data_IF_789297847836
#
_entry.id   IF_789297847836
#
_cell.length_a   1.000
_cell.length_b   1.000
_cell.length_c   1.000
_cell.angle_alpha   90.00
_cell.angle_beta   90.00
_cell.angle_gamma   90.00
#
_symmetry.space_group_name_H-M   'P 1'
#
loop_
_entity.id
_entity.type
_entity.pdbx_description
1 polymer ?
#
# COMPACT_ATOMS: atom_id res chain seq x y z
N UNK A 1 57.25 43.15 -25.72
CA UNK A 1 58.17 42.39 -24.63
C UNK A 1 58.74 43.83 -23.73
N UNK A 2 58.20 44.13 -22.61
CA UNK A 2 58.29 42.87 -21.55
C UNK A 2 56.93 43.14 -20.53
N UNK A 3 56.38 42.28 -19.59
CA UNK A 3 56.75 41.20 -18.98
C UNK A 3 56.44 40.96 -17.98
N UNK A 4 55.53 39.74 -17.47
CA UNK A 4 55.72 38.48 -16.22
C UNK A 4 55.47 39.67 -14.68
N UNK A 5 54.30 38.73 -14.23
CA UNK A 5 54.10 37.63 -13.21
C UNK A 5 53.36 38.14 -12.45
N UNK A 6 52.53 36.77 -11.65
CA UNK A 6 52.60 35.73 -10.91
C UNK A 6 52.63 36.65 -9.24
N UNK A 7 51.27 36.46 -8.52
CA UNK A 7 51.59 34.77 -7.91
C UNK A 7 50.07 35.54 -6.93
N UNK A 8 49.11 34.48 -6.79
CA UNK A 8 49.04 33.59 -5.38
C UNK A 8 48.51 34.45 -4.65
N UNK A 9 47.18 33.99 -3.85
CA UNK A 9 46.68 33.91 -2.46
C UNK A 9 45.81 33.11 -2.57
N UNK A 10 46.08 32.24 -1.55
CA UNK A 10 45.34 30.99 -1.14
C UNK A 10 45.09 31.86 0.17
N UNK A 11 43.69 31.11 0.68
CA UNK A 11 43.14 30.70 2.33
C UNK A 11 43.31 31.42 3.46
N UNK A 12 42.26 31.55 3.83
CA UNK A 12 42.23 31.40 5.33
C UNK A 12 40.33 30.87 5.81
N UNK A 13 40.78 29.48 5.89
CA UNK A 13 39.64 28.40 6.50
C UNK A 13 39.81 29.13 7.77
N UNK A 14 38.27 29.31 8.34
CA UNK A 14 38.54 29.46 10.53
C UNK A 14 37.35 28.61 10.60
N UNK A 15 37.03 27.50 10.57
CA UNK A 15 36.47 26.80 11.81
C UNK A 15 35.57 27.91 12.53
N UNK A 16 34.27 27.69 12.54
CA UNK A 16 33.16 27.89 13.94
C UNK A 16 32.34 26.48 14.05
N UNK A 17 32.72 25.36 15.27
CA UNK A 17 31.84 24.72 15.30
C UNK A 17 30.25 24.62 15.40
N UNK A 18 29.79 23.71 15.27
CA UNK A 18 28.58 22.69 15.53
C UNK A 18 27.89 23.21 16.22
N UNK A 19 26.29 23.60 16.46
CA UNK A 19 25.57 23.09 17.14
C UNK A 19 24.62 22.27 16.57
N UNK A 20 24.56 20.61 16.87
CA UNK A 20 23.77 19.66 16.36
C UNK A 20 22.28 19.53 16.28
N UNK A 21 21.32 19.05 15.41
CA UNK A 21 20.36 18.29 16.41
C UNK A 21 19.04 18.82 15.22
N UNK A 22 18.88 17.66 13.67
CA UNK A 22 18.19 17.03 13.45
C UNK A 22 18.38 16.69 12.21
N UNK A 23 19.16 15.87 11.78
CA UNK A 23 19.49 15.10 10.44
C UNK A 23 17.74 13.97 10.54
N UNK A 24 17.10 14.63 9.57
CA UNK A 24 15.43 14.07 9.54
C UNK A 24 16.24 12.46 8.64
N UNK A 25 16.30 11.65 9.23
CA UNK A 25 16.67 10.29 9.59
C UNK A 25 15.09 10.36 8.23
N UNK A 26 15.78 9.51 6.99
CA UNK A 26 14.39 8.92 6.25
C UNK A 26 14.05 7.98 7.29
N UNK A 27 12.40 8.67 7.66
CA UNK A 27 11.76 7.85 8.37
C UNK A 27 11.53 6.48 7.21
N UNK A 28 11.39 5.32 7.09
CA UNK A 28 11.00 4.40 6.54
C UNK A 28 9.53 4.14 6.42
N UNK A 29 8.77 5.50 6.08
CA UNK A 29 7.75 4.72 5.33
C UNK A 29 7.59 4.40 4.17
N UNK A 30 6.80 3.67 3.38
CA UNK A 30 6.31 2.95 2.08
C UNK A 30 6.14 4.28 1.38
N UNK A 31 7.76 4.44 0.42
CA UNK A 31 7.42 5.94 -0.77
C UNK A 31 6.35 5.58 -1.77
N UNK A 32 5.24 6.33 -1.07
CA UNK A 32 4.07 6.49 -2.81
C UNK A 32 4.49 7.01 -3.66
N UNK A 33 4.84 5.86 -4.67
CA UNK A 33 5.16 6.49 -6.35
C UNK A 33 4.07 6.88 -6.99
N UNK A 34 4.32 7.74 -8.25
CA UNK A 34 3.36 8.58 -8.68
C UNK A 34 2.21 7.55 -9.50
N UNK A 35 2.22 6.39 -9.46
CA UNK A 35 1.23 5.32 -10.10
C UNK A 35 0.42 5.51 -9.16
N UNK A 36 0.64 5.29 -7.78
CA UNK A 36 -0.31 5.22 -6.69
C UNK A 36 -1.14 6.49 -7.26
N UNK A 37 -1.07 7.61 -7.54
CA UNK A 37 -2.19 8.74 -7.60
C UNK A 37 -3.13 8.51 -8.34
N UNK A 38 -3.30 7.73 -9.58
CA UNK A 38 -3.88 7.53 -10.39
C UNK A 38 -5.27 6.39 -9.88
N UNK A 39 -4.22 4.99 -9.55
CA UNK A 39 -4.84 4.53 -8.31
C UNK A 39 -5.82 4.82 -7.42
N UNK A 40 -5.40 5.92 -6.50
CA UNK A 40 -6.11 6.30 -5.74
C UNK A 40 -7.06 6.85 -6.13
N UNK A 41 -7.03 7.89 -7.18
CA UNK A 41 -8.28 8.91 -7.71
C UNK A 41 -9.18 7.55 -8.71
N UNK A 42 -9.10 6.44 -9.22
CA UNK A 42 -9.81 5.54 -9.71
C UNK A 42 -10.67 5.09 -8.48
N UNK A 43 -10.02 4.98 -7.83
CA UNK A 43 -10.56 3.75 -6.20
C UNK A 43 -11.58 5.22 -5.53
N UNK A 44 -11.29 6.32 -5.58
CA UNK A 44 -12.01 7.35 -4.99
C UNK A 44 -13.29 7.80 -5.46
N UNK A 45 -13.43 7.52 -6.84
CA UNK A 45 -14.06 7.66 -7.86
C UNK A 45 -15.16 6.24 -8.24
N UNK A 46 -14.66 5.29 -7.36
CA UNK A 46 -15.57 3.62 -7.84
C UNK A 46 -16.65 3.40 -6.69
N UNK A 47 -18.13 3.22 -7.12
CA UNK A 47 -19.00 3.04 -6.30
C UNK A 47 -19.60 2.00 -6.91
N UNK A 48 -19.72 0.52 -6.25
CA UNK A 48 -19.58 -0.52 -6.92
C UNK A 48 -21.41 -0.36 -6.90
N UNK A 49 -21.70 -1.61 -8.01
CA UNK A 49 -23.54 -1.82 -8.07
C UNK A 49 -24.21 -2.39 -6.55
N UNK A 50 -25.37 -2.41 -6.17
CA UNK A 50 -26.22 -2.80 -5.19
C UNK A 50 -25.76 -4.20 -5.34
N UNK A 51 -25.49 -5.44 -6.43
CA UNK A 51 -25.49 -6.54 -6.62
C UNK A 51 -23.39 -7.17 -6.19
N UNK A 52 -22.76 -6.30 -6.20
CA UNK A 52 -21.31 -6.11 -6.00
C UNK A 52 -20.90 -7.64 -5.61
N UNK A 53 -20.52 -8.48 -5.67
CA UNK A 53 -19.65 -9.23 -4.83
C UNK A 53 -17.89 -9.32 -4.85
N UNK A 54 -17.83 -8.75 -3.57
CA UNK A 54 -16.17 -8.40 -3.12
C UNK A 54 -15.20 -9.45 -3.22
N UNK A 55 -15.66 -11.18 -3.58
CA UNK A 55 -15.23 -11.92 -3.78
C UNK A 55 -15.46 -12.51 -5.19
N UNK A 56 -16.25 -11.94 -6.06
CA UNK A 56 -15.92 -12.09 -7.41
C UNK A 56 -14.80 -11.33 -8.27
N UNK A 57 -14.02 -10.42 -7.50
CA UNK A 57 -12.65 -9.42 -7.94
C UNK A 57 -11.93 -10.61 -7.66
N UNK A 58 -11.70 -11.51 -6.27
CA UNK A 58 -10.48 -12.61 -6.25
C UNK A 58 -10.66 -13.71 -7.01
N UNK A 59 -12.29 -14.14 -7.80
CA UNK A 59 -12.44 -15.30 -8.61
C UNK A 59 -11.64 -14.87 -9.94
N UNK A 60 -12.13 -13.33 -10.42
CA UNK A 60 -11.39 -13.20 -11.32
C UNK A 60 -9.54 -13.24 -11.61
N UNK A 61 -9.30 -12.60 -10.56
CA UNK A 61 -7.72 -12.32 -10.17
C UNK A 61 -7.38 -13.90 -10.09
N UNK A 62 -8.06 -15.08 -9.61
CA UNK A 62 -7.55 -16.48 -9.66
C UNK A 62 -7.61 -16.85 -11.17
N UNK A 63 -8.94 -16.81 -12.19
CA UNK A 63 -9.16 -17.44 -13.53
C UNK A 63 -8.08 -16.85 -14.47
N UNK A 64 -7.70 -15.40 -14.19
CA UNK A 64 -7.25 -14.73 -15.09
C UNK A 64 -5.79 -14.99 -14.38
N UNK A 65 -5.19 -14.98 -13.94
CA UNK A 65 -4.07 -15.39 -13.11
C UNK A 65 -3.20 -16.28 -13.88
N UNK A 66 -3.52 -17.46 -14.39
CA UNK A 66 -3.23 -18.48 -15.20
C UNK A 66 -2.52 -17.80 -16.85
N UNK A 67 -3.85 -16.88 -16.79
CA UNK A 67 -2.82 -16.36 -18.08
C UNK A 67 -2.07 -14.62 -18.34
N UNK A 68 -2.27 -14.94 -17.09
CA UNK A 68 -1.55 -13.40 -17.04
C UNK A 68 0.27 -14.17 -17.00
N UNK A 69 1.17 -12.83 -17.37
CA UNK A 69 2.97 -13.05 -17.04
C UNK A 69 3.20 -13.38 -15.88
N UNK A 70 4.53 -14.37 -15.96
CA UNK A 70 4.59 -14.63 -14.80
C UNK A 70 5.27 -13.42 -13.82
N UNK A 71 5.64 -12.53 -14.41
CA UNK A 71 6.19 -11.22 -13.48
C UNK A 71 4.25 -10.30 -12.94
N UNK A 72 3.63 -10.55 -13.39
CA UNK A 72 2.47 -10.01 -12.78
C UNK A 72 1.53 -11.31 -12.03
N UNK A 73 2.07 -12.40 -12.47
CA UNK A 73 0.92 -13.68 -12.00
C UNK A 73 1.08 -13.35 -10.70
N UNK A 74 -0.37 -13.39 -9.92
CA UNK A 74 -0.57 -14.02 -8.58
C UNK A 74 -0.30 -15.32 -7.84
N UNK A 75 0.70 -15.63 -6.86
CA UNK A 75 0.81 -17.44 -6.67
C UNK A 75 -0.66 -17.80 -5.77
N UNK A 76 -0.82 -18.83 -5.83
CA UNK A 76 -2.26 -19.29 -5.26
C UNK A 76 -1.85 -18.95 -3.73
N UNK A 77 -0.88 -18.57 -2.93
CA UNK A 77 -0.56 -18.05 -1.59
C UNK A 77 -1.16 -16.74 -1.61
N UNK A 78 -0.75 -15.80 -2.29
CA UNK A 78 -1.55 -14.01 -2.42
C UNK A 78 -2.53 -13.87 -3.11
N UNK A 79 -3.21 -14.88 -3.59
CA UNK A 79 -4.30 -14.92 -3.60
C UNK A 79 -5.05 -15.50 -2.92
N UNK A 80 -5.01 -16.24 -1.88
CA UNK A 80 -5.34 -16.71 -0.11
C UNK A 80 -5.45 -15.90 0.40
N UNK A 81 -3.85 -14.92 0.76
CA UNK A 81 -4.03 -13.59 0.96
C UNK A 81 -5.12 -12.52 1.01
N UNK A 82 -4.96 -12.36 -0.36
CA UNK A 82 -6.40 -11.60 -1.05
C UNK A 82 -7.19 -11.48 -0.72
N UNK A 83 -7.60 -12.85 -0.46
CA UNK A 83 -9.26 -13.84 -0.34
C UNK A 83 -9.50 -13.44 1.43
N UNK A 84 -8.59 -13.46 1.95
CA UNK A 84 -8.42 -13.76 3.48
C UNK A 84 -8.74 -11.91 4.01
N UNK A 85 -8.30 -11.39 3.10
CA UNK A 85 -8.58 -10.01 3.55
C UNK A 85 -9.97 -9.47 3.12
N UNK A 86 -10.72 -9.77 1.85
CA UNK A 86 -11.74 -9.83 1.54
C UNK A 86 -12.93 -9.82 2.04
N UNK A 87 -12.34 -11.34 2.81
CA UNK A 87 -13.54 -12.10 4.01
C UNK A 87 -13.40 -11.10 5.07
N UNK A 88 -12.74 -10.16 5.53
CA UNK A 88 -12.57 -9.63 7.29
C UNK A 88 -13.03 -8.13 6.47
N UNK A 89 -13.91 -8.12 5.26
CA UNK A 89 -14.74 -6.91 5.11
C UNK A 89 -16.00 -7.60 4.59
N UNK A 90 -16.51 -6.66 5.13
CA UNK A 90 -18.19 -6.31 4.91
C UNK A 90 -19.08 -6.08 3.36
N UNK A 91 -20.25 -6.59 2.93
CA UNK A 91 -20.05 -5.59 1.67
C UNK A 91 -20.25 -4.00 1.75
N UNK A 92 -20.67 -3.66 2.61
CA UNK A 92 -20.97 -1.86 2.94
C UNK A 92 -19.42 -1.23 2.97
N UNK A 93 -18.77 -1.80 3.81
CA UNK A 93 -17.05 -1.37 3.38
C UNK A 93 -16.65 -1.06 2.10
N UNK A 94 -17.09 -2.09 1.22
CA UNK A 94 -17.33 -1.07 -0.65
C UNK A 94 -17.98 -0.46 -1.26
N UNK A 95 -19.52 -0.13 -0.50
CA UNK A 95 -20.18 0.43 -1.03
C UNK A 95 -20.15 2.10 -0.64
N UNK A 96 -20.69 2.57 1.15
CA UNK A 96 -20.59 3.27 1.46
C UNK A 96 -19.47 4.00 2.46
N UNK A 97 -18.72 3.05 2.53
CA UNK A 97 -17.56 3.25 3.56
C UNK A 97 -16.67 2.84 3.26
N UNK A 98 -15.22 2.23 3.79
CA UNK A 98 -14.03 1.55 3.67
C UNK A 98 -13.39 0.16 3.84
N UNK A 99 -13.14 -0.25 2.60
CA UNK A 99 -12.69 -1.81 2.98
C UNK A 99 -11.48 -1.74 3.49
N UNK A 100 -11.19 -1.47 4.73
CA UNK A 100 -9.82 -1.70 5.18
C UNK A 100 -10.10 -2.54 6.37
N UNK A 101 -8.89 -3.68 6.59
CA UNK A 101 -8.41 -4.42 7.20
C UNK A 101 -7.41 -4.00 8.49
N UNK A 102 -8.17 -4.11 9.77
CA UNK A 102 -6.90 -4.27 10.76
C UNK A 102 -6.69 -5.27 11.39
N UNK A 103 -6.52 -6.55 11.19
CA UNK A 103 -6.24 -8.00 11.43
C UNK A 103 -5.05 -7.95 11.45
N UNK A 104 -4.48 -7.93 12.93
CA UNK A 104 -2.81 -7.83 13.21
C UNK A 104 -1.63 -9.10 12.35
N UNK A 105 -1.02 -8.66 12.29
CA UNK A 105 0.12 -9.91 11.47
C UNK A 105 0.19 -10.86 12.15
N UNK A 106 0.34 -11.18 12.83
CA UNK A 106 0.06 -12.04 13.81
C UNK A 106 -1.26 -13.13 13.67
N UNK A 107 -2.06 -12.36 13.80
CA UNK A 107 -3.73 -13.11 13.45
C UNK A 107 -4.11 -13.54 11.92
N UNK A 108 -3.27 -12.84 10.94
CA UNK A 108 -2.98 -13.01 9.80
C UNK A 108 -2.47 -14.31 9.14
N UNK A 109 -1.17 -14.75 10.14
CA UNK A 109 -0.28 -15.84 9.96
C UNK A 109 -1.00 -16.80 10.51
N UNK A 110 -1.84 -16.50 11.60
CA UNK A 110 -2.47 -17.81 12.07
C UNK A 110 -4.12 -18.28 11.44
N UNK A 111 -4.23 -17.51 10.58
CA UNK A 111 -5.50 -17.75 9.43
C UNK A 111 -5.15 -18.90 8.43
N UNK A 112 -3.71 -18.08 8.27
CA UNK A 112 -3.22 -18.52 6.44
C UNK A 112 -2.11 -19.68 6.91
N UNK A 113 -1.86 -20.08 7.89
CA UNK A 113 -0.72 -21.07 8.37
C UNK A 113 0.49 -20.81 7.85
N UNK A 114 0.84 -19.66 8.31
CA UNK A 114 2.36 -18.97 7.65
C UNK A 114 2.99 -18.42 8.71
N UNK A 115 4.50 -18.23 8.65
CA UNK A 115 4.83 -17.17 9.43
C UNK A 115 4.43 -15.65 9.43
N UNK A 116 4.55 -14.42 10.40
CA UNK A 116 4.32 -13.06 10.34
C UNK A 116 5.38 -12.64 8.97
N UNK A 117 6.75 -13.19 9.30
CA UNK A 117 7.81 -13.05 7.95
C UNK A 117 6.92 -12.96 6.27
N UNK A 118 6.01 -14.33 6.14
CA UNK A 118 5.64 -14.79 5.24
C UNK A 118 4.15 -13.62 4.99
N UNK A 119 3.22 -13.13 5.48
CA UNK A 119 2.53 -11.99 5.98
C UNK A 119 3.62 -11.09 5.10
N UNK A 120 4.14 -10.49 5.63
CA UNK A 120 4.48 -9.27 5.28
C UNK A 120 5.22 -9.24 4.18
N UNK A 121 6.01 -10.44 3.49
CA UNK A 121 6.38 -10.58 2.34
C UNK A 121 5.50 -10.70 1.53
N UNK A 122 4.34 -11.62 1.42
CA UNK A 122 2.99 -11.17 0.61
C UNK A 122 2.38 -10.42 0.61
N UNK A 123 1.63 -8.91 1.80
CA UNK A 123 2.01 -7.68 1.35
C UNK A 123 2.62 -6.70 0.88
N UNK A 124 3.82 -6.76 1.12
CA UNK A 124 4.63 -6.25 0.11
C UNK A 124 4.73 -6.17 -1.31
N UNK A 125 4.68 -7.95 -1.64
CA UNK A 125 3.95 -8.14 -2.94
C UNK A 125 2.95 -7.85 -3.47
N UNK A 126 1.50 -7.62 -2.62
CA UNK A 126 0.13 -7.39 -3.44
C UNK A 126 0.34 -5.97 -3.26
N UNK A 127 0.97 -4.73 -2.71
CA UNK A 127 1.26 -3.86 -2.57
C UNK A 127 2.16 -3.50 -3.75
N UNK A 128 2.76 -4.28 -4.44
CA UNK A 128 3.84 -3.91 -5.33
C UNK A 128 3.23 -3.93 -6.51
N UNK A 129 2.11 -5.16 -6.54
CA UNK A 129 1.15 -5.47 -7.25
C UNK A 129 -0.43 -4.14 -7.58
N UNK A 130 0.20 -3.34 -6.49
CA UNK A 130 -1.11 -2.32 -6.48
C UNK A 130 -2.39 -2.78 -5.98
N UNK A 131 -2.49 -4.05 -5.46
CA UNK A 131 -4.43 -4.64 -5.12
C UNK A 131 -3.89 -4.24 -3.58
N UNK A 132 -3.35 -3.45 -2.63
CA UNK A 132 -3.69 -3.17 -1.40
C UNK A 132 -2.67 -1.79 -1.43
N UNK A 133 -3.12 -1.20 -0.56
CA UNK A 133 -2.39 -0.20 0.43
C UNK A 133 -2.40 -0.45 1.51
N UNK A 134 -1.54 0.74 2.37
CA UNK A 134 -1.42 0.90 4.05
C UNK A 134 -2.10 2.03 4.46
N UNK A 135 -2.73 2.25 5.36
CA UNK A 135 -3.79 3.28 5.85
C UNK A 135 -2.52 3.26 7.10
N UNK A 136 -1.33 4.40 7.34
CA UNK A 136 -0.86 4.16 8.72
C UNK A 136 -1.61 5.09 9.82
N UNK A 137 -1.59 4.47 10.85
CA UNK A 137 -1.85 5.37 12.15
C UNK A 137 0.13 5.37 12.03
N UNK A 138 0.05 7.05 13.31
CA UNK A 138 1.00 7.38 13.92
C UNK A 138 1.96 6.38 14.90
N UNK A 139 1.37 5.16 15.20
CA UNK A 139 2.17 4.22 15.75
C UNK A 139 2.47 3.05 14.72
N UNK A 140 2.00 2.97 14.11
CA UNK A 140 2.32 1.67 12.58
C UNK A 140 1.30 0.98 13.29
N UNK A 141 0.30 0.55 14.20
CA UNK A 141 -0.72 -0.13 14.44
C UNK A 141 -1.48 -0.21 13.58
N UNK A 142 -2.12 -1.85 13.80
CA UNK A 142 -3.28 -1.98 13.16
C UNK A 142 -4.76 -1.52 13.91
N UNK A 143 -5.58 -0.79 13.74
CA UNK A 143 -6.48 -0.41 14.92
C UNK A 143 -7.75 -0.10 14.27
N UNK A 144 -8.89 -0.58 14.78
CA UNK A 144 -10.35 -0.33 13.71
C UNK A 144 -11.37 -0.45 14.66
N UNK A 145 -12.27 0.42 14.36
CA UNK A 145 -13.39 0.64 15.15
C UNK A 145 -14.83 0.56 14.56
N UNK A 146 -15.83 -0.20 14.40
CA UNK A 146 -17.36 -0.50 14.06
C UNK A 146 -18.01 0.37 14.91
N UNK A 147 -19.32 1.11 14.30
CA UNK A 147 -20.52 1.57 14.77
C UNK A 147 -20.97 0.23 15.93
N UNK A 148 -21.43 -0.25 16.45
CA UNK A 148 -22.00 -1.31 17.04
C UNK A 148 -23.57 -1.31 16.19
N UNK A 149 -24.38 0.03 16.13
CA UNK A 149 -25.80 -0.35 15.73
C UNK A 149 -25.20 -0.05 13.95
N UNK A 150 -24.71 0.79 13.25
CA UNK A 150 -24.99 0.86 12.20
C UNK A 150 -23.54 -0.44 11.42
N UNK A 151 -22.89 -0.78 11.88
CA UNK A 151 -21.64 -1.50 11.64
C UNK A 151 -20.56 -0.66 10.49
N UNK A 152 -21.02 0.09 10.98
CA UNK A 152 -20.04 1.15 9.85
C UNK A 152 -18.93 0.87 10.46
N UNK A 153 -17.56 1.47 9.65
CA UNK A 153 -16.08 1.47 9.88
C UNK A 153 -16.03 3.36 10.24
N UNK A 154 -15.73 3.79 11.55
CA UNK A 154 -15.87 5.20 11.99
C UNK A 154 -14.46 5.42 12.39
N UNK A 155 -13.30 4.88 12.55
CA UNK A 155 -11.86 4.53 12.73
C UNK A 155 -11.27 3.85 12.01
N UNK A 156 -10.45 3.60 11.29
CA UNK A 156 -9.09 2.45 11.06
C UNK A 156 -8.16 2.71 10.09
N UNK A 157 -6.91 2.21 10.82
CA UNK A 157 -5.61 1.70 9.95
C UNK A 157 -4.84 0.58 9.73
N UNK A 158 -4.43 0.20 9.04
CA UNK A 158 -4.46 -1.12 8.29
C UNK A 158 -4.63 -1.21 7.06
N UNK A 159 -4.70 -2.64 6.28
CA UNK A 159 -4.71 -2.84 4.71
C UNK A 159 -5.75 -2.05 4.25
N UNK A 160 -5.50 -1.46 3.57
CA UNK A 160 -6.71 -0.90 2.25
C UNK A 160 -7.02 -1.37 1.48
N UNK A 161 -8.20 -2.09 0.98
CA UNK A 161 -8.15 -3.09 -0.25
C UNK A 161 -9.10 -1.73 -1.62
N UNK A 162 -8.95 -0.66 -0.96
CA UNK A 162 -9.60 -0.04 -2.51
C UNK A 162 -9.15 0.02 -3.70
N UNK A 163 -7.74 -0.49 -3.62
CA UNK A 163 -7.27 -0.33 -4.94
C UNK A 163 -6.59 -1.82 -5.95
N UNK A 164 -7.37 -2.84 -4.72
CA UNK A 164 -7.77 -4.06 -6.03
C UNK A 164 -8.99 -3.97 -6.89
N UNK A 165 -9.40 -2.95 -6.85
CA UNK A 165 -10.77 -3.16 -8.04
C UNK A 165 -10.10 -1.93 -8.98
N UNK A 166 -9.28 -1.98 -9.16
CA UNK A 166 -8.39 -0.73 -10.24
C UNK A 166 -7.98 -1.62 -11.31
N UNK A 167 -7.44 -3.19 -10.84
CA UNK A 167 -7.02 -4.46 -11.91
C UNK A 167 -8.35 -4.55 -13.26
N UNK A 168 -9.88 -4.26 -11.96
CA UNK A 168 -10.60 -4.98 -13.55
C UNK A 168 -11.23 -3.92 -14.15
N UNK A 169 -10.71 -2.39 -13.89
CA UNK A 169 -10.41 -0.83 -15.34
C UNK A 169 -9.39 -0.98 -15.66
N UNK A 170 -8.46 -1.78 -15.79
CA UNK A 170 -7.58 -1.54 -16.82
C UNK A 170 -8.49 -1.03 -18.60
N UNK A 171 -8.58 0.48 -18.91
CA UNK A 171 -8.82 0.49 -20.56
C UNK A 171 -8.31 -0.47 -21.07
N UNK A 172 -8.92 -1.05 -22.00
CA UNK A 172 -8.39 -2.00 -23.10
C UNK A 172 -7.94 -0.72 -24.14
N UNK A 173 -6.62 -0.26 -23.76
CA UNK A 173 -5.40 0.08 -25.01
C UNK A 173 -5.84 -0.28 -26.18
N UNK A 174 -6.92 0.27 -27.00
CA UNK A 174 -6.82 0.11 -28.51
C UNK A 174 -5.82 0.87 -29.40
#
# INVERSE_FOLDING_TARGET
>A
MPGDSLTNRMEHITTTRSSAGSESRPLGGRTLTNHHATAEWCARQFKPKPDFDRFEAVQILEEIGTAMPVAVRLSPQLITHLRLLVRMTQKRDWFDGMPVVWLSVRRTAELLGVTPAQVNRNENRLMALQLITFRDSPNHKRCGMRCPESGRITGASGIDLWYANNMIYLPSEH
#
